data_IF_535666489739
#
_entry.id   IF_535666489739
#
_cell.length_a   1.000
_cell.length_b   1.000
_cell.length_c   1.000
_cell.angle_alpha   90.00
_cell.angle_beta   90.00
_cell.angle_gamma   90.00
#
_symmetry.space_group_name_H-M   'P 1'
#
loop_
_entity.id
_entity.type
_entity.pdbx_description
1 polymer ?
#
# COMPACT_ATOMS: atom_id res chain seq x y z
N UNK A 1 12.31 11.12 3.42
CA UNK A 1 11.41 9.85 2.64
C UNK A 1 10.85 8.61 3.29
N UNK A 2 9.47 8.63 4.09
CA UNK A 2 8.86 7.79 4.91
C UNK A 2 8.63 6.30 3.80
N UNK A 3 8.22 5.68 5.13
CA UNK A 3 8.19 3.88 4.89
C UNK A 3 6.16 4.60 4.52
N UNK A 4 5.66 3.68 4.07
CA UNK A 4 4.07 3.90 4.28
C UNK A 4 3.58 2.62 3.40
N UNK A 5 3.06 1.54 4.63
CA UNK A 5 2.49 0.32 4.71
C UNK A 5 1.04 0.47 4.02
N UNK A 6 1.10 0.21 2.99
CA UNK A 6 -0.24 -0.02 1.48
C UNK A 6 -0.96 -1.76 2.49
N UNK A 7 -2.35 -1.61 2.73
CA UNK A 7 -3.17 -2.45 2.78
C UNK A 7 -4.00 -2.92 1.56
N UNK A 8 -4.17 -4.21 1.05
CA UNK A 8 -4.42 -4.23 -0.03
C UNK A 8 -5.28 -5.65 -0.05
N UNK A 9 -6.54 -6.07 -1.19
CA UNK A 9 -6.58 -7.54 -1.52
C UNK A 9 -7.09 -7.23 -2.83
N UNK A 10 -6.93 -8.42 -3.47
CA UNK A 10 -7.36 -8.96 -4.79
C UNK A 10 -8.45 -8.52 -4.79
N UNK A 11 -9.22 -8.27 -6.06
CA UNK A 11 -10.08 -7.96 -6.85
C UNK A 11 -10.91 -9.35 -7.25
N UNK A 12 -10.36 -10.82 -7.88
CA UNK A 12 -10.31 -11.77 -8.69
C UNK A 12 -9.54 -12.90 -7.58
N UNK A 13 -10.40 -13.72 -7.69
CA UNK A 13 -9.95 -15.00 -7.27
C UNK A 13 -10.25 -14.43 -4.78
N UNK A 14 -8.81 -15.86 -4.60
CA UNK A 14 -9.31 -15.57 -3.17
C UNK A 14 -8.80 -14.33 -2.06
N UNK A 15 -9.78 -13.61 -1.59
CA UNK A 15 -9.42 -12.62 -0.96
C UNK A 15 -8.77 -12.29 -0.03
N UNK A 16 -7.39 -12.47 -0.27
CA UNK A 16 -6.38 -12.22 0.95
C UNK A 16 -6.08 -10.65 1.03
N UNK A 17 -5.93 -10.35 2.38
CA UNK A 17 -5.68 -9.40 2.76
C UNK A 17 -4.15 -9.05 2.74
N UNK A 18 -3.34 -8.36 1.98
CA UNK A 18 -1.88 -7.90 2.04
C UNK A 18 -1.38 -6.73 2.28
N UNK A 19 -0.32 -6.75 2.86
CA UNK A 19 0.43 -5.59 3.17
C UNK A 19 1.54 -5.08 2.45
N UNK A 20 2.15 -4.19 2.04
CA UNK A 20 3.27 -3.95 1.34
C UNK A 20 3.92 -2.68 1.97
N UNK A 21 5.35 -2.50 1.92
CA UNK A 21 5.86 -1.28 2.14
C UNK A 21 6.21 -0.88 1.33
N UNK A 22 5.55 0.52 0.65
CA UNK A 22 6.37 1.77 -0.31
C UNK A 22 7.15 3.10 0.31
N UNK A 23 8.38 3.11 -0.01
CA UNK A 23 8.84 4.62 0.59
C UNK A 23 8.54 4.96 -0.30
N UNK A 24 8.26 6.40 0.19
CA UNK A 24 7.38 7.59 -0.86
C UNK A 24 7.27 8.79 0.56
N UNK A 25 6.99 10.33 -0.47
CA UNK A 25 7.24 11.60 0.24
C UNK A 25 5.95 11.70 0.59
N UNK A 26 4.81 11.12 0.13
CA UNK A 26 3.43 11.32 1.00
C UNK A 26 2.03 9.95 0.41
N UNK A 27 1.82 9.48 1.76
CA UNK A 27 0.44 8.92 0.68
C UNK A 27 -0.33 8.62 -0.32
N UNK A 28 -0.55 9.73 -0.70
CA UNK A 28 -1.07 9.93 -1.83
C UNK A 28 0.13 9.25 -3.09
N UNK A 29 1.34 9.37 -3.53
CA UNK A 29 2.30 9.09 -3.71
C UNK A 29 2.83 7.57 -4.38
N UNK A 30 2.52 7.46 -2.40
CA UNK A 30 2.65 5.49 -2.38
C UNK A 30 1.41 4.77 -2.84
N UNK A 31 0.54 5.57 -2.75
CA UNK A 31 -0.67 5.05 -3.43
C UNK A 31 -0.57 4.88 -5.03
N UNK A 32 -0.39 5.86 -5.62
CA UNK A 32 0.42 5.88 -7.03
C UNK A 32 1.27 4.73 -7.48
N UNK A 33 2.10 4.57 -6.58
CA UNK A 33 3.41 3.77 -6.89
C UNK A 33 3.06 2.59 -6.68
N UNK A 34 2.42 1.99 -5.88
CA UNK A 34 1.46 0.73 -5.74
C UNK A 34 1.05 0.43 -6.77
N UNK A 35 0.09 1.45 -7.70
CA UNK A 35 -0.99 1.41 -8.41
C UNK A 35 -0.03 1.15 -9.83
N UNK A 36 0.99 1.69 -9.79
CA UNK A 36 1.87 1.55 -11.01
C UNK A 36 2.67 0.29 -10.86
N UNK A 37 3.02 -0.29 -9.71
CA UNK A 37 4.05 -1.94 -9.69
C UNK A 37 2.80 -3.11 -10.08
N UNK A 38 1.48 -2.73 -9.01
CA UNK A 38 0.60 -4.13 -9.19
C UNK A 38 0.06 -3.56 -10.02
N UNK A 39 -0.56 -2.63 -10.64
CA UNK A 39 -1.61 -2.41 -11.55
C UNK A 39 -3.48 -2.22 -10.66
N UNK A 40 -4.03 -1.26 -11.04
CA UNK A 40 -5.04 -0.33 -9.85
C UNK A 40 -5.96 -2.13 -10.46
N UNK A 41 -6.47 -2.43 -11.53
CA UNK A 41 -7.28 -3.36 -12.11
C UNK A 41 -7.33 -4.90 -11.67
N UNK A 42 -6.45 -5.09 -10.59
CA UNK A 42 -6.26 -6.30 -10.07
C UNK A 42 -6.46 -6.34 -8.57
N UNK A 43 -6.19 -5.21 -7.95
CA UNK A 43 -5.91 -5.24 -6.83
C UNK A 43 -6.59 -3.82 -6.08
N UNK A 44 -7.25 -3.79 -5.02
CA UNK A 44 -8.00 -2.82 -4.13
C UNK A 44 -7.37 -2.64 -2.70
N UNK A 45 -7.14 -1.40 -2.81
CA UNK A 45 -6.31 -0.76 -1.78
C UNK A 45 -7.35 -0.53 -0.76
N UNK A 46 -7.43 -1.32 0.51
CA UNK A 46 -8.55 -1.20 1.75
C UNK A 46 -7.58 -0.18 3.04
N UNK A 47 -6.13 0.75 2.51
CA UNK A 47 -5.69 1.68 3.54
C UNK A 47 -4.09 1.60 2.75
N UNK A 48 -4.00 3.12 3.54
CA UNK A 48 -2.59 3.58 3.08
C UNK A 48 -2.16 4.17 4.54
N UNK A 49 -1.19 3.97 5.23
CA UNK A 49 -0.75 4.33 6.41
C UNK A 49 0.61 4.21 6.62
N UNK A 50 1.08 5.84 7.40
CA UNK A 50 2.38 6.45 7.41
C UNK A 50 3.03 5.11 8.72
N UNK A 51 4.12 4.37 7.99
CA UNK A 51 4.74 3.85 9.44
C UNK A 51 5.23 4.69 10.64
N UNK A 52 5.20 5.37 11.54
CA UNK A 52 6.12 5.67 12.25
C UNK A 52 6.88 4.44 13.66
N UNK A 53 7.81 4.51 13.14
CA UNK A 53 8.86 3.99 14.20
C UNK A 53 8.22 4.74 15.63
N UNK A 54 7.71 3.80 16.59
CA UNK A 54 7.36 4.53 17.88
C UNK A 54 8.95 4.49 18.44
N UNK A 55 10.01 4.92 18.49
CA UNK A 55 11.34 5.30 19.51
C UNK A 55 10.60 5.19 20.96
N UNK A 56 10.38 3.80 21.27
CA UNK A 56 9.67 3.61 22.62
C UNK A 56 11.52 3.61 23.84
#
# INVERSE_FOLDING_TARGET
MYNFLIKYRLKTGAPATKYITVKSVSAKLAKQQFNEMYGSASFEILGVYKEVKSNV
#
